data_IF_079800496115
#
_entry.id   IF_079800496115
#
_cell.length_a   1.000
_cell.length_b   1.000
_cell.length_c   1.000
_cell.angle_alpha   90.00
_cell.angle_beta   90.00
_cell.angle_gamma   90.00
#
_symmetry.space_group_name_H-M   'P 1'
#
loop_
_entity.id
_entity.type
_entity.pdbx_description
1 polymer ?
#
# COMPACT_ATOMS: atom_id res chain seq x y z
N UNK A 1 12.09 14.23 15.47
CA UNK A 1 11.66 13.43 13.90
C UNK A 1 12.91 12.12 14.22
N UNK A 2 12.14 11.66 13.47
CA UNK A 2 13.14 10.33 13.27
C UNK A 2 13.97 10.58 12.54
N UNK A 3 15.55 10.42 13.44
CA UNK A 3 16.39 10.47 12.14
C UNK A 3 16.30 9.40 10.94
N UNK A 4 17.07 10.48 10.05
CA UNK A 4 17.57 9.61 8.70
C UNK A 4 18.49 8.08 8.67
N UNK A 5 17.89 7.07 8.82
CA UNK A 5 18.56 5.91 8.96
C UNK A 5 20.01 6.45 8.26
N UNK A 6 20.87 6.25 8.79
CA UNK A 6 22.74 5.13 7.86
C UNK A 6 22.46 4.58 7.42
N UNK A 7 23.26 4.84 6.69
CA UNK A 7 23.74 3.73 5.50
C UNK A 7 23.66 1.96 5.77
N UNK A 8 24.30 1.70 6.79
CA UNK A 8 24.43 0.32 7.83
C UNK A 8 23.23 0.51 8.09
N UNK A 9 22.44 0.94 8.54
CA UNK A 9 20.90 0.95 9.76
C UNK A 9 19.55 0.24 8.04
N UNK A 10 20.04 0.94 6.93
CA UNK A 10 19.14 0.53 6.35
C UNK A 10 19.44 -0.69 5.23
N UNK A 11 20.86 -1.12 5.48
CA UNK A 11 21.36 -2.52 4.97
C UNK A 11 20.98 -3.59 5.76
N UNK A 12 20.95 -2.60 7.21
CA UNK A 12 20.65 -3.55 8.24
C UNK A 12 19.18 -3.98 8.27
N UNK A 13 18.39 -3.17 8.04
CA UNK A 13 16.48 -3.37 7.84
C UNK A 13 16.28 -3.97 6.60
N UNK A 14 17.39 -4.64 6.07
CA UNK A 14 17.38 -6.32 5.25
C UNK A 14 16.20 -7.38 5.63
N UNK A 15 16.68 -7.54 7.23
CA UNK A 15 16.34 -8.34 7.69
C UNK A 15 15.36 -8.07 8.66
N UNK A 16 14.70 -7.10 8.55
CA UNK A 16 13.57 -6.56 9.24
C UNK A 16 12.00 -6.62 8.58
N UNK A 17 11.05 -5.86 9.13
CA UNK A 17 9.83 -6.18 8.42
C UNK A 17 8.97 -5.20 9.08
N UNK A 18 8.06 -4.94 8.36
CA UNK A 18 7.34 -3.76 8.52
C UNK A 18 5.88 -4.32 9.05
N UNK A 19 5.12 -3.73 10.50
CA UNK A 19 4.09 -5.12 11.10
C UNK A 19 2.98 -4.67 9.88
N UNK A 20 1.78 -5.16 10.20
CA UNK A 20 0.65 -4.77 8.99
C UNK A 20 0.33 -3.94 10.10
N UNK A 21 -1.11 -2.93 9.45
CA UNK A 21 -1.53 -2.19 10.07
C UNK A 21 -3.12 -2.75 9.70
N UNK A 22 -3.90 -3.75 10.48
CA UNK A 22 -4.83 -4.07 10.20
C UNK A 22 -5.52 -4.90 11.23
N UNK A 23 -6.80 -4.29 11.25
CA UNK A 23 -7.81 -4.63 12.58
C UNK A 23 -9.43 -4.74 11.89
N UNK A 24 -10.13 -5.20 12.74
CA UNK A 24 -11.80 -4.95 12.43
C UNK A 24 -12.35 -4.12 11.82
N UNK A 25 -13.83 -3.92 10.85
CA UNK A 25 -14.33 -2.87 10.43
C UNK A 25 -13.24 -1.92 9.32
N UNK A 26 -12.86 -2.86 8.81
CA UNK A 26 -12.16 -1.99 7.77
C UNK A 26 -13.14 -1.58 6.69
N UNK A 27 -12.45 -0.47 5.94
CA UNK A 27 -13.50 -0.30 4.82
C UNK A 27 -12.28 -0.10 3.30
N UNK A 28 -11.19 0.77 3.63
CA UNK A 28 -10.03 0.34 2.59
C UNK A 28 -8.93 -0.18 3.14
N UNK A 29 -8.25 -1.39 2.65
CA UNK A 29 -6.63 -1.59 2.89
C UNK A 29 -5.87 -1.36 1.58
N UNK A 30 -4.92 -0.70 1.87
CA UNK A 30 -3.74 -0.12 0.72
C UNK A 30 -3.01 -0.80 0.66
N UNK A 31 -2.40 -1.62 -0.29
CA UNK A 31 -1.50 -2.31 -0.39
C UNK A 31 -0.39 -2.29 -1.49
N UNK A 32 1.07 -1.73 -0.33
CA UNK A 32 2.14 -1.62 -0.94
C UNK A 32 2.60 -2.96 -1.72
N UNK A 33 3.67 -3.33 -1.97
CA UNK A 33 4.33 -3.88 -3.09
C UNK A 33 5.13 -4.95 -2.08
N UNK A 34 6.18 -3.69 -1.08
CA UNK A 34 6.60 -4.73 0.00
C UNK A 34 7.50 -3.17 0.84
N UNK A 35 8.16 -3.43 1.75
CA UNK A 35 8.62 -2.36 2.79
C UNK A 35 9.73 -1.76 2.04
N UNK A 36 10.32 -0.86 1.39
CA UNK A 36 11.40 -0.15 0.93
C UNK A 36 12.46 -0.22 3.04
N UNK A 37 13.67 -0.25 2.41
CA UNK A 37 14.44 -0.29 3.69
C UNK A 37 14.48 0.72 4.87
N UNK A 38 14.04 1.82 3.99
CA UNK A 38 13.74 2.84 4.96
C UNK A 38 12.53 2.76 5.60
N UNK A 39 11.48 2.56 5.34
CA UNK A 39 10.33 1.97 5.99
C UNK A 39 10.72 0.54 6.67
N UNK A 40 11.26 -0.10 6.33
CA UNK A 40 11.91 -1.42 7.45
C UNK A 40 12.60 -0.74 8.34
N UNK A 41 13.31 -0.03 7.91
CA UNK A 41 14.53 1.07 9.06
C UNK A 41 13.59 1.63 10.54
N UNK A 42 12.86 2.53 9.84
CA UNK A 42 11.63 3.10 10.72
C UNK A 42 10.94 2.15 11.54
N UNK A 43 9.95 1.26 10.56
CA UNK A 43 9.07 0.46 11.51
C UNK A 43 7.63 0.76 10.77
N UNK A 44 7.81 2.06 9.72
CA UNK A 44 6.95 2.14 9.59
C UNK A 44 6.25 2.23 8.28
N UNK A 45 4.68 2.29 7.44
CA UNK A 45 4.57 2.36 6.10
C UNK A 45 4.87 3.62 5.67
N UNK A 46 5.11 3.21 3.81
CA UNK A 46 5.67 4.55 2.97
C UNK A 46 6.41 5.76 3.89
N UNK A 47 7.55 5.48 4.87
CA UNK A 47 8.54 6.43 5.84
C UNK A 47 9.09 7.45 4.92
N UNK A 48 9.66 6.73 3.82
CA UNK A 48 10.94 7.59 3.20
C UNK A 48 10.30 8.85 2.27
N UNK A 49 11.21 9.78 3.47
CA UNK A 49 11.34 11.13 2.67
C UNK A 49 11.01 11.43 0.93
N UNK A 50 9.77 11.78 0.15
CA UNK A 50 9.60 11.96 -1.09
C UNK A 50 8.13 10.63 -1.60
N UNK A 51 8.45 9.81 -0.29
CA UNK A 51 6.62 9.01 -0.81
C UNK A 51 5.91 9.92 -0.54
N UNK A 52 4.42 9.56 -1.42
CA UNK A 52 3.98 10.33 -1.53
C UNK A 52 2.04 9.99 -0.93
N UNK A 53 2.10 8.94 -0.45
CA UNK A 53 1.66 8.07 0.33
C UNK A 53 0.70 9.25 0.84
N UNK A 54 1.12 9.64 1.90
CA UNK A 54 -0.03 10.43 3.20
C UNK A 54 -0.17 11.68 2.69
N UNK A 55 0.42 12.28 1.72
CA UNK A 55 -0.15 13.69 1.29
C UNK A 55 -1.02 12.85 0.26
N UNK A 56 -1.09 12.06 -0.33
CA UNK A 56 -2.37 11.45 -1.19
C UNK A 56 -3.67 10.93 -0.64
N UNK A 57 -3.47 10.52 0.71
CA UNK A 57 -4.21 10.57 1.68
C UNK A 57 -5.43 11.74 1.58
N UNK A 58 -4.20 12.54 2.40
CA UNK A 58 -5.26 14.06 2.56
C UNK A 58 -6.03 14.89 1.32
N UNK A 59 -5.00 14.77 0.53
CA UNK A 59 -5.61 15.51 -0.89
C UNK A 59 -6.75 14.72 -1.41
N UNK A 60 -6.86 13.15 -1.46
CA UNK A 60 -8.11 12.62 -1.93
C UNK A 60 -9.44 12.85 -0.42
N UNK A 61 -9.25 13.65 0.51
CA UNK A 61 -10.09 13.99 1.51
C UNK A 61 -10.57 12.35 2.18
N UNK A 62 -9.50 11.45 1.80
CA UNK A 62 -9.37 10.32 3.38
C UNK A 62 -9.67 11.02 4.75
N UNK A 63 -8.25 11.67 4.66
CA UNK A 63 -7.76 11.81 6.20
C UNK A 63 -7.92 13.40 6.01
N UNK A 64 -8.38 14.34 7.07
CA UNK A 64 -8.72 15.72 7.60
C UNK A 64 -7.44 16.22 8.15
N UNK A 65 -5.98 15.68 8.08
CA UNK A 65 -4.82 16.16 8.08
C UNK A 65 -3.65 15.50 7.60
N UNK A 66 -2.65 15.90 7.02
CA UNK A 66 -1.70 15.36 6.57
C UNK A 66 -0.90 14.26 7.62
N UNK A 67 -1.37 13.40 7.71
CA UNK A 67 -0.61 12.36 8.84
C UNK A 67 0.80 11.79 8.46
N UNK A 68 1.69 11.40 9.89
CA UNK A 68 2.89 11.28 9.11
C UNK A 68 2.76 9.13 9.65
N UNK A 69 4.13 8.98 9.15
CA UNK A 69 4.28 7.51 9.05
C UNK A 69 3.93 6.94 10.68
N UNK A 70 4.56 7.20 11.64
CA UNK A 70 4.42 6.96 12.91
C UNK A 70 2.49 6.98 13.33
N UNK A 71 2.14 7.66 12.54
CA UNK A 71 0.31 7.88 12.61
C UNK A 71 -0.69 6.34 12.11
N UNK A 72 0.28 5.21 11.72
CA UNK A 72 -0.27 4.49 10.93
C UNK A 72 -1.36 4.01 11.19
N UNK A 73 -0.79 3.46 12.65
CA UNK A 73 -1.98 3.12 13.82
C UNK A 73 -2.95 3.13 13.83
N UNK A 74 -3.31 4.94 13.89
CA UNK A 74 -4.49 5.42 14.11
C UNK A 74 -5.67 5.66 12.68
N UNK A 75 -5.03 4.90 11.69
CA UNK A 75 -5.49 4.95 10.21
C UNK A 75 -7.12 3.95 10.33
N UNK A 76 -6.89 2.63 11.69
CA UNK A 76 -7.56 1.44 12.13
C UNK A 76 -8.93 2.22 12.53
N UNK A 77 -9.20 3.44 13.12
CA UNK A 77 -10.03 4.30 13.80
C UNK A 77 -10.78 4.82 12.88
N UNK A 78 -10.53 4.80 11.80
CA UNK A 78 -11.21 5.28 10.07
C UNK A 78 -11.62 4.41 9.41
N UNK A 79 -11.35 3.23 9.51
CA UNK A 79 -11.42 2.17 8.82
C UNK A 79 -10.54 2.21 7.46
N UNK A 80 -9.07 2.46 7.88
CA UNK A 80 -8.20 2.65 6.79
C UNK A 80 -6.82 1.71 7.22
N UNK A 81 -6.84 0.59 6.63
CA UNK A 81 -5.90 -0.36 6.82
C UNK A 81 -4.69 -0.41 5.51
N UNK A 82 -3.39 -0.77 6.26
CA UNK A 82 -1.88 -0.89 5.94
C UNK A 82 -1.23 -2.43 5.45
N UNK A 83 -1.38 -2.73 4.00
CA UNK A 83 -0.11 -3.86 4.19
C UNK A 83 0.92 -4.25 3.17
N UNK A 84 1.55 -4.66 2.54
CA UNK A 84 2.31 -5.40 1.84
C UNK A 84 2.04 -6.07 0.65
N UNK A 85 1.92 -7.13 -0.27
CA UNK A 85 2.24 -8.29 -0.83
C UNK A 85 2.91 -9.11 -0.77
N UNK A 86 4.24 -8.40 -0.65
CA UNK A 86 5.62 -8.75 -0.34
C UNK A 86 5.91 -8.67 1.24
N UNK A 87 6.23 -9.20 2.47
CA UNK A 87 6.70 -8.83 3.52
C UNK A 87 8.59 -8.49 3.59
N UNK A 88 9.14 -9.13 2.71
CA UNK A 88 10.92 -8.96 2.61
C UNK A 88 10.71 -7.87 2.50
N UNK A 89 12.02 -6.53 3.05
CA UNK A 89 12.26 -5.24 2.56
C UNK A 89 13.16 -6.00 0.85
N UNK A 90 13.53 -4.44 0.83
CA UNK A 90 14.04 -4.32 -0.27
C UNK A 90 14.41 -2.88 -0.85
N UNK A 91 15.83 -2.97 -1.44
CA UNK A 91 16.09 -1.57 -2.08
C UNK A 91 14.74 -0.82 -2.80
N UNK A 92 14.59 -1.69 -3.76
CA UNK A 92 13.67 -1.34 -5.08
C UNK A 92 12.98 -2.71 -5.17
N UNK A 93 11.71 -2.59 -5.72
CA UNK A 93 10.55 -3.78 -6.05
C UNK A 93 11.03 -4.21 -7.57
N UNK A 94 12.14 -4.24 -8.17
CA UNK A 94 12.53 -4.12 -8.80
C UNK A 94 13.60 -5.88 -8.41
N UNK A 95 14.11 -6.06 -6.46
CA UNK A 95 14.68 -7.21 -6.43
C UNK A 95 13.75 -8.47 -5.74
N UNK A 96 11.85 -8.50 -6.03
CA UNK A 96 11.36 -9.38 -6.31
C UNK A 96 11.02 -10.02 -7.17
N UNK A 97 10.87 -11.42 -7.00
CA UNK A 97 10.76 -12.42 -8.01
C UNK A 97 9.01 -12.36 -8.27
N UNK A 98 8.85 -12.75 -9.67
CA UNK A 98 7.37 -13.35 -9.94
C UNK A 98 7.23 -14.34 -8.88
N UNK A 99 7.43 -15.57 -8.26
CA UNK A 99 7.04 -16.29 -7.20
C UNK A 99 6.57 -15.64 -6.10
N UNK A 100 7.74 -14.85 -5.65
CA UNK A 100 7.55 -14.02 -4.55
C UNK A 100 6.35 -13.05 -4.47
N UNK A 101 5.97 -12.13 -5.40
CA UNK A 101 4.77 -11.80 -5.71
C UNK A 101 3.68 -12.88 -5.66
N UNK A 102 3.35 -13.75 -6.31
CA UNK A 102 2.16 -15.10 -6.16
C UNK A 102 2.47 -15.46 -5.19
N UNK A 103 3.48 -15.63 -4.00
CA UNK A 103 3.09 -16.11 -2.79
C UNK A 103 2.88 -14.90 -1.75
N UNK A 104 3.13 -13.90 -1.72
CA UNK A 104 2.59 -12.59 -1.29
C UNK A 104 1.02 -12.22 -1.50
N UNK A 105 0.51 -12.61 -2.69
CA UNK A 105 -0.70 -12.79 -3.06
C UNK A 105 -1.47 -13.69 -2.76
N UNK A 106 -1.08 -14.95 -2.34
CA UNK A 106 -2.29 -15.96 -1.52
C UNK A 106 -2.03 -15.83 -0.29
N UNK A 107 -0.62 -15.06 0.58
CA UNK A 107 -0.63 -14.41 2.00
C UNK A 107 -1.51 -13.26 2.30
N UNK A 108 -1.40 -12.25 1.23
CA UNK A 108 -2.33 -11.32 1.15
C UNK A 108 -3.92 -11.87 1.17
N UNK A 109 -4.04 -12.95 0.55
CA UNK A 109 -5.84 -13.29 0.23
C UNK A 109 -6.31 -14.30 1.89
N UNK A 110 -5.07 -14.27 2.63
CA UNK A 110 -5.67 -14.93 3.67
C UNK A 110 -6.09 -14.28 4.76
N UNK A 111 -5.46 -12.94 4.65
CA UNK A 111 -5.50 -11.60 5.77
C UNK A 111 -6.72 -10.84 5.04
N UNK A 112 -7.48 -10.70 3.65
CA UNK A 112 -8.23 -10.14 3.01
C UNK A 112 -9.34 -10.78 3.62
N UNK A 113 -9.36 -12.18 3.44
CA UNK A 113 -10.66 -13.24 4.11
C UNK A 113 -10.72 -12.71 5.64
N UNK A 114 -10.02 -12.73 6.46
CA UNK A 114 -10.15 -12.82 8.08
C UNK A 114 -10.84 -10.64 8.41
N UNK A 115 -10.36 -10.16 7.46
CA UNK A 115 -10.49 -8.55 7.82
C UNK A 115 -11.95 -8.36 7.01
N UNK A 116 -12.29 -8.76 5.82
CA UNK A 116 -13.11 -8.56 5.04
C UNK A 116 -13.13 -7.09 4.80
N UNK A 117 -12.48 -6.45 4.51
CA UNK A 117 -12.59 -5.28 3.78
C UNK A 117 -13.77 -4.54 2.56
N UNK A 118 -13.92 -3.59 2.73
CA UNK A 118 -14.91 -3.32 1.56
C UNK A 118 -14.08 -2.97 0.47
N UNK A 119 -13.21 -2.72 0.13
CA UNK A 119 -12.55 -2.73 -1.01
C UNK A 119 -10.50 -2.74 -0.53
N UNK A 120 -10.04 -3.30 -1.71
CA UNK A 120 -8.44 -3.14 -1.30
C UNK A 120 -7.64 -2.69 -2.97
N UNK A 121 -6.41 -1.68 -2.37
CA UNK A 121 -6.03 -1.04 -3.33
C UNK A 121 -4.12 -1.64 -3.51
N UNK A 122 -4.41 -2.17 -4.46
CA UNK A 122 -3.04 -2.86 -4.80
C UNK A 122 -1.98 -0.97 -5.28
N UNK A 123 -1.15 -0.74 -4.43
CA UNK A 123 -0.54 0.46 -5.07
C UNK A 123 0.46 -0.19 -5.67
N UNK A 124 0.05 -0.11 -7.19
CA UNK A 124 1.44 -0.49 -8.31
C UNK A 124 0.89 -1.49 -9.71
N UNK A 125 0.62 -0.83 -10.42
CA UNK A 125 0.14 -2.07 -11.50
C UNK A 125 1.31 -2.88 -11.97
N UNK A 126 2.74 -3.09 -12.30
CA UNK A 126 3.54 -3.86 -12.46
C UNK A 126 3.20 -4.98 -11.50
N UNK A 127 3.78 -4.57 -10.23
CA UNK A 127 3.87 -5.72 -9.09
C UNK A 127 2.47 -6.60 -9.23
N UNK A 128 1.22 -5.14 -9.27
CA UNK A 128 -0.27 -6.45 -9.36
C UNK A 128 -0.65 -7.21 -10.84
N UNK A 129 0.25 -7.00 -11.78
CA UNK A 129 0.21 -7.80 -13.37
C UNK A 129 0.88 -8.62 -13.25
N UNK A 130 2.01 -8.82 -12.37
CA UNK A 130 2.75 -9.95 -12.10
C UNK A 130 2.09 -11.24 -11.21
N UNK A 131 2.09 -10.66 -9.76
CA UNK A 131 1.45 -11.35 -8.96
C UNK A 131 0.04 -11.99 -8.73
N UNK A 132 -0.93 -11.07 -9.21
CA UNK A 132 -2.18 -11.34 -9.94
C UNK A 132 -2.38 -11.90 -11.19
N UNK A 133 -1.51 -12.37 -11.79
CA UNK A 133 -1.02 -12.60 -13.38
C UNK A 133 -2.46 -12.24 -14.01
N UNK A 134 -2.27 -11.04 -14.27
CA UNK A 134 -3.07 -9.93 -15.08
C UNK A 134 -2.36 -9.37 -16.00
N UNK A 135 -1.88 -9.82 -16.60
CA UNK A 135 -0.76 -8.71 -18.00
C UNK A 135 -1.23 -7.92 -18.50
N UNK A 136 -2.61 -8.03 -18.81
CA UNK A 136 -3.18 -6.61 -19.31
C UNK A 136 -4.03 -5.44 -18.77
N UNK A 137 -3.99 -5.38 -16.99
CA UNK A 137 -4.75 -5.01 -16.24
C UNK A 137 -4.46 -3.34 -16.19
N UNK A 138 -5.45 -2.26 -16.00
CA UNK A 138 -5.43 -1.13 -16.32
C UNK A 138 -5.57 -0.66 -14.85
N UNK A 139 -4.97 0.61 -14.41
CA UNK A 139 -5.31 1.32 -13.16
C UNK A 139 -7.21 1.74 -13.36
N UNK A 140 -7.25 1.75 -11.63
CA UNK A 140 -8.74 2.42 -11.41
C UNK A 140 -9.37 1.26 -10.74
N UNK A 141 -11.00 0.46 -10.77
CA UNK A 141 -11.80 -0.43 -10.15
C UNK A 141 -11.18 -1.99 -11.38
N UNK A 142 -11.05 -3.15 -10.30
CA UNK A 142 -11.15 -4.26 -11.42
C UNK A 142 -12.55 -4.76 -11.58
N UNK A 143 -12.86 -5.02 -12.87
CA UNK A 143 -14.07 -6.40 -12.81
C UNK A 143 -14.25 -7.45 -11.64
N UNK A 144 -13.00 -8.20 -11.33
CA UNK A 144 -12.83 -9.00 -10.32
C UNK A 144 -12.90 -8.48 -8.81
N UNK A 145 -13.11 -9.50 -8.01
CA UNK A 145 -13.22 -9.33 -6.56
C UNK A 145 -12.12 -10.15 -6.48
N UNK A 146 -11.23 -9.08 -5.01
CA UNK A 146 -10.44 -10.02 -4.08
C UNK A 146 -10.63 -10.42 -3.09
N UNK A 147 -11.30 -11.94 -2.80
CA UNK A 147 -11.29 -12.23 -1.45
C UNK A 147 -12.77 -11.58 -0.96
N UNK A 148 -13.55 -11.22 -1.78
CA UNK A 148 -14.71 -10.32 -1.54
C UNK A 148 -15.08 -9.12 -1.65
N UNK A 149 -14.09 -8.48 -1.58
CA UNK A 149 -13.09 -6.93 -1.54
C UNK A 149 -13.23 -6.27 -2.61
N UNK A 150 -13.90 -5.74 -3.05
CA UNK A 150 -13.56 -4.63 -4.29
C UNK A 150 -12.08 -4.27 -4.95
N UNK A 151 -11.89 -4.70 -6.03
CA UNK A 151 -10.30 -4.97 -6.21
C UNK A 151 -9.86 -3.47 -7.41
N UNK A 152 -8.72 -3.15 -6.47
CA UNK A 152 -8.62 -1.35 -7.33
C UNK A 152 -6.75 -1.19 -7.42
N UNK A 153 -6.23 -0.97 -8.47
CA UNK A 153 -5.10 -0.96 -9.15
C UNK A 153 -4.49 0.31 -8.88
N UNK A 154 -4.08 1.06 -8.12
CA UNK A 154 -3.49 2.53 -8.05
C UNK A 154 -2.06 2.83 -8.04
N UNK A 155 -1.98 3.80 -8.47
CA UNK A 155 -0.48 4.26 -8.93
C UNK A 155 0.23 4.34 -7.49
N UNK A 156 1.50 3.62 -7.90
CA UNK A 156 2.57 3.92 -6.82
C UNK A 156 3.26 5.09 -6.51
N UNK A 157 2.73 5.14 -5.07
CA UNK A 157 3.12 6.39 -4.62
C UNK A 157 4.60 6.69 -4.03
N UNK A 158 5.63 5.68 -4.51
CA UNK A 158 6.91 5.80 -4.49
C UNK A 158 7.49 7.32 -5.44
N UNK A 159 8.36 8.00 -4.46
CA UNK A 159 9.14 9.40 -5.49
C UNK A 159 9.55 8.98 -6.80
N UNK A 160 10.39 7.65 -6.51
CA UNK A 160 10.92 7.32 -7.85
C UNK A 160 9.74 6.75 -8.91
N UNK A 161 8.52 6.76 -8.81
CA UNK A 161 7.47 7.03 -9.33
C UNK A 161 7.34 7.81 -10.30
N UNK A 162 7.94 8.84 -11.19
CA UNK A 162 7.87 9.60 -12.12
C UNK A 162 6.83 9.94 -13.12
N UNK A 163 5.98 8.88 -13.18
CA UNK A 163 4.97 8.57 -14.00
C UNK A 163 3.83 9.11 -13.79
N UNK A 164 3.50 9.56 -12.66
CA UNK A 164 2.45 9.96 -11.51
C UNK A 164 2.73 11.03 -10.60
N UNK A 165 2.09 12.23 -10.78
CA UNK A 165 2.42 13.03 -9.40
C UNK A 165 1.50 12.84 -8.80
N UNK A 166 1.89 13.62 -7.54
CA UNK A 166 0.64 14.04 -6.32
C UNK A 166 -0.80 14.30 -6.71
N UNK A 167 -0.69 14.63 -7.69
CA UNK A 167 -2.37 15.35 -8.26
C UNK A 167 -3.32 13.30 -8.88
N UNK A 168 -2.23 13.30 -9.61
CA UNK A 168 -3.02 12.38 -9.93
C UNK A 168 -3.09 10.85 -8.75
N UNK A 169 -2.42 10.49 -7.75
CA UNK A 169 -2.48 10.01 -7.03
C UNK A 169 -3.66 10.49 -6.09
N UNK A 170 -3.57 11.17 -5.37
CA UNK A 170 -4.82 12.33 -4.80
C UNK A 170 -6.06 12.00 -5.88
N UNK A 171 -6.47 12.14 -7.37
CA UNK A 171 -7.59 12.04 -7.87
C UNK A 171 -8.02 10.28 -7.64
N UNK A 172 -6.81 9.33 -8.13
CA UNK A 172 -7.23 7.81 -7.76
C UNK A 172 -7.66 7.72 -6.46
N UNK A 173 -6.88 8.17 -5.29
CA UNK A 173 -7.53 7.57 -4.06
C UNK A 173 -8.59 8.39 -4.11
N UNK A 174 -9.40 9.46 -4.37
CA UNK A 174 -10.22 9.85 -3.78
C UNK A 174 -11.74 9.22 -5.24
N UNK A 175 -11.27 8.47 -5.97
CA UNK A 175 -12.22 8.05 -6.85
C UNK A 175 -12.67 6.53 -6.25
N UNK A 176 -11.60 6.18 -5.43
CA UNK A 176 -11.45 4.75 -4.62
C UNK A 176 -12.62 5.00 -3.50
N UNK A 177 -12.53 6.34 -2.65
CA UNK A 177 -12.97 6.52 -1.40
C UNK A 177 -14.24 6.99 -1.77
N UNK A 178 -14.60 7.64 -3.12
CA UNK A 178 -16.05 7.82 -3.11
C UNK A 178 -17.22 6.63 -3.83
N UNK A 179 -16.16 5.75 -4.54
CA UNK A 179 -16.72 4.26 -4.75
C UNK A 179 -17.70 3.27 -3.69
N UNK A 180 -16.04 3.75 -2.48
CA UNK A 180 -16.69 2.92 -1.47
C UNK A 180 -17.91 3.49 -0.95
N UNK A 181 -18.02 4.58 -0.36
CA UNK A 181 -19.18 5.38 -0.17
C UNK A 181 -20.43 5.13 -0.70
N UNK A 182 -20.29 4.90 -1.79
CA UNK A 182 -21.41 4.75 -3.25
C UNK A 182 -22.03 3.49 -2.60
N UNK A 183 -21.34 2.53 -2.09
CA UNK A 183 -21.91 0.98 -1.58
C UNK A 183 -21.80 0.66 -0.66
N UNK A 184 -22.01 1.15 0.56
CA UNK A 184 -22.16 1.41 1.67
C UNK A 184 -23.56 2.11 2.51
#
# INVERSE_FOLDING_TARGET
MPTVPTRDELEAARSRSVPDVLGPGLVIVFVGINPGLFSAAVGHHFARPGNRFWKALYLAGITDRIWVPSDDRELLSIGIGITNIVGRPTATAAELSAAELREGRRALGTKIRRFRPAAVAILGVTAYRTGFERSKASLGLQDERFEGAGLWVLPNPSGLNAHHQLPDLADAFARLRTAVADAT
#
